data_IF_763592559841
#
_entry.id   IF_763592559841
#
_cell.length_a   1.000
_cell.length_b   1.000
_cell.length_c   1.000
_cell.angle_alpha   90.00
_cell.angle_beta   90.00
_cell.angle_gamma   90.00
#
_symmetry.space_group_name_H-M   'P 1'
#
loop_
_entity.id
_entity.type
_entity.pdbx_description
1 polymer ?
#
# COMPACT_ATOMS: atom_id res chain seq x y z
N UNK A 1 -36.52 1.81 -3.91
CA UNK A 1 -36.15 2.61 -4.81
C UNK A 1 -34.36 3.86 -4.43
N UNK A 2 -33.03 3.26 -4.63
CA UNK A 2 -32.08 4.35 -4.08
C UNK A 2 -32.39 5.89 -5.05
N UNK A 3 -32.35 7.07 -4.93
CA UNK A 3 -31.98 8.03 -4.87
C UNK A 3 -30.73 7.81 -5.78
N UNK A 4 -30.77 8.60 -7.42
CA UNK A 4 -29.37 9.11 -7.74
C UNK A 4 -28.17 9.66 -6.72
N UNK A 5 -28.47 10.00 -6.15
CA UNK A 5 -27.55 10.82 -4.95
C UNK A 5 -27.31 10.08 -3.99
N UNK A 6 -27.47 8.38 -4.17
CA UNK A 6 -26.95 7.33 -3.49
C UNK A 6 -25.75 6.60 -4.19
N UNK A 7 -25.93 6.88 -5.47
CA UNK A 7 -24.67 6.18 -6.40
C UNK A 7 -23.90 6.89 -6.48
N UNK A 8 -23.86 8.17 -6.28
CA UNK A 8 -22.94 9.15 -6.23
C UNK A 8 -22.15 9.40 -5.03
N UNK A 9 -22.60 9.50 -3.94
CA UNK A 9 -22.63 8.72 -2.49
C UNK A 9 -21.29 7.67 -2.28
N UNK A 10 -21.94 7.02 -3.11
CA UNK A 10 -21.32 5.47 -2.85
C UNK A 10 -19.75 5.49 -3.50
N UNK A 11 -19.75 6.01 -4.96
CA UNK A 11 -19.27 6.38 -5.77
C UNK A 11 -17.68 7.29 -5.21
N UNK A 12 -18.06 8.49 -4.13
CA UNK A 12 -17.21 8.83 -3.71
C UNK A 12 -16.72 8.03 -2.51
N UNK A 13 -17.43 7.43 -1.77
CA UNK A 13 -17.07 6.86 -0.60
C UNK A 13 -15.83 6.19 -1.00
N UNK A 14 -16.09 4.73 -1.91
CA UNK A 14 -14.74 4.21 -2.71
C UNK A 14 -13.71 4.92 -2.85
N UNK A 15 -14.02 6.23 -3.48
CA UNK A 15 -12.56 7.03 -4.10
C UNK A 15 -11.99 7.42 -2.68
N UNK A 16 -12.62 7.59 -1.77
CA UNK A 16 -11.86 8.05 -0.29
C UNK A 16 -11.15 6.82 0.49
N UNK A 17 -11.97 5.83 0.42
CA UNK A 17 -11.63 4.40 1.19
C UNK A 17 -10.19 4.12 0.08
N UNK A 18 -10.41 3.82 -1.19
CA UNK A 18 -9.20 3.92 -2.16
C UNK A 18 -7.88 4.62 -2.06
N UNK A 19 -8.01 6.18 -1.58
CA UNK A 19 -7.25 6.57 -1.19
C UNK A 19 -6.25 7.01 -0.07
N UNK A 20 -7.51 6.24 0.69
CA UNK A 20 -6.83 6.14 2.67
C UNK A 20 -6.04 4.98 2.41
N UNK A 21 -6.59 3.78 1.99
CA UNK A 21 -5.45 2.83 1.92
C UNK A 21 -4.34 3.06 0.93
N UNK A 22 -4.05 4.17 -0.16
CA UNK A 22 -2.96 4.31 -0.54
C UNK A 22 -1.93 4.86 0.13
N UNK A 23 -2.73 6.18 0.68
CA UNK A 23 -2.07 6.72 1.91
C UNK A 23 -1.35 5.91 2.84
N UNK A 24 -1.74 5.10 3.57
CA UNK A 24 -1.63 3.96 4.70
C UNK A 24 -0.54 3.12 4.13
N UNK A 25 -0.59 2.69 3.05
CA UNK A 25 -0.01 1.69 2.12
C UNK A 25 1.60 2.42 2.13
N UNK A 26 1.46 3.81 1.54
CA UNK A 26 2.28 4.32 1.26
C UNK A 26 3.60 4.86 2.64
N UNK A 27 2.62 5.31 3.54
CA UNK A 27 3.27 5.47 4.87
C UNK A 27 4.35 4.44 5.14
N UNK A 28 3.78 3.14 5.27
CA UNK A 28 3.94 2.31 5.72
C UNK A 28 5.41 1.58 4.89
N UNK A 29 5.50 1.51 3.53
CA UNK A 29 6.60 0.92 2.72
C UNK A 29 7.56 1.85 2.57
N UNK A 30 6.93 3.70 2.73
CA UNK A 30 8.31 4.52 3.31
C UNK A 30 9.00 4.51 4.75
N UNK A 31 8.19 3.91 5.58
CA UNK A 31 9.31 3.92 6.79
C UNK A 31 9.71 2.54 6.47
N UNK A 32 8.95 1.68 6.05
CA UNK A 32 9.67 -0.06 6.93
C UNK A 32 10.98 0.13 5.41
N UNK A 33 10.76 0.69 4.19
CA UNK A 33 12.43 0.87 3.52
C UNK A 33 12.84 1.69 3.77
N UNK A 34 12.82 2.67 4.65
CA UNK A 34 13.86 3.27 5.11
C UNK A 34 14.73 2.66 6.18
N UNK A 35 13.76 2.26 7.11
CA UNK A 35 14.39 1.87 8.65
C UNK A 35 15.41 0.84 7.60
N UNK A 36 14.95 -0.14 6.81
CA UNK A 36 15.98 -1.68 6.42
C UNK A 36 16.59 -1.17 5.04
N UNK A 37 16.84 0.25 4.40
CA UNK A 37 18.06 0.43 3.74
C UNK A 37 18.69 1.48 3.66
N UNK A 38 18.38 2.84 4.21
CA UNK A 38 18.74 3.58 5.11
C UNK A 38 19.71 4.12 5.83
N UNK A 39 21.02 2.81 6.50
CA UNK A 39 21.42 2.77 7.14
C UNK A 39 22.40 4.08 8.18
N UNK A 40 22.74 4.88 7.31
CA UNK A 40 23.66 5.79 7.22
C UNK A 40 22.96 7.25 6.39
N UNK A 41 21.98 7.90 6.96
CA UNK A 41 21.47 9.24 6.47
C UNK A 41 22.22 10.08 5.64
N UNK A 42 21.97 10.24 4.63
CA UNK A 42 23.05 11.93 4.19
C UNK A 42 22.21 12.50 3.10
N UNK A 43 22.65 13.58 2.52
CA UNK A 43 21.95 14.33 1.96
C UNK A 43 21.82 13.63 0.72
N UNK A 44 21.98 12.42 0.29
CA UNK A 44 21.93 11.73 -1.30
C UNK A 44 22.06 10.33 -0.77
N UNK A 45 20.99 9.35 -1.84
CA UNK A 45 21.41 8.16 -1.69
C UNK A 45 22.23 7.59 -2.43
N UNK A 46 23.00 6.93 -1.83
CA UNK A 46 23.99 5.73 -1.93
C UNK A 46 23.28 5.07 -3.37
N UNK A 47 23.99 4.59 -4.24
CA UNK A 47 23.65 3.47 -5.37
C UNK A 47 23.19 2.04 -4.99
N UNK A 48 23.83 1.76 -3.81
CA UNK A 48 22.99 1.11 -2.55
C UNK A 48 21.83 0.51 -2.24
N UNK A 49 21.80 2.24 -1.53
CA UNK A 49 20.73 2.46 -1.02
C UNK A 49 19.52 2.42 -1.88
N UNK A 50 19.64 3.36 -3.38
CA UNK A 50 18.44 3.26 -4.23
C UNK A 50 17.94 2.00 -4.82
N UNK A 51 19.04 1.19 -4.81
CA UNK A 51 18.61 -0.43 -5.63
C UNK A 51 18.04 -1.08 -4.72
N UNK A 52 18.90 -0.77 -3.20
CA UNK A 52 17.46 -1.59 -1.89
C UNK A 52 16.20 -1.54 -1.71
N UNK A 53 15.96 0.15 -1.98
CA UNK A 53 14.73 1.19 -1.91
C UNK A 53 14.02 0.30 -2.85
N UNK A 54 14.34 0.32 -4.41
CA UNK A 54 13.83 -0.50 -5.53
C UNK A 54 13.13 -1.85 -5.21
N UNK A 55 14.27 -2.43 -4.69
CA UNK A 55 13.54 -4.02 -4.17
C UNK A 55 13.31 -4.07 -3.29
N UNK A 56 13.18 -3.05 -2.19
CA UNK A 56 12.27 -3.29 -1.13
C UNK A 56 10.66 -2.90 -0.71
N UNK A 57 10.40 -1.79 -2.19
CA UNK A 57 9.06 -1.20 -2.38
C UNK A 57 8.08 -2.38 -3.30
N UNK A 58 9.49 -3.08 -4.35
CA UNK A 58 8.70 -4.26 -4.91
C UNK A 58 8.16 -5.16 -4.17
N UNK A 59 8.94 -5.92 -3.16
CA UNK A 59 9.01 -7.16 -2.52
C UNK A 59 7.72 -6.92 -1.12
N UNK A 60 7.48 -5.53 -0.83
CA UNK A 60 6.88 -5.29 0.12
C UNK A 60 5.48 -5.13 -0.61
N UNK A 61 5.02 -4.69 -1.83
CA UNK A 61 4.09 -4.42 -2.65
C UNK A 61 3.74 -6.05 -3.02
N UNK A 62 4.78 -6.75 -3.64
CA UNK A 62 4.06 -8.57 -3.58
C UNK A 62 3.75 -9.13 -2.33
N UNK A 63 4.19 -9.02 -0.84
CA UNK A 63 4.04 -9.72 -0.05
C UNK A 63 2.52 -8.87 0.03
N UNK A 64 2.45 -7.57 0.23
CA UNK A 64 0.90 -7.11 0.59
C UNK A 64 -0.39 -8.23 -0.16
N UNK A 65 -0.01 -7.87 -1.06
CA UNK A 65 -0.47 -8.66 -2.29
C UNK A 65 -1.05 -10.59 -2.16
N UNK A 66 -0.14 -10.91 -1.37
CA UNK A 66 -0.33 -12.46 -1.07
C UNK A 66 -1.01 -12.41 0.42
N UNK A 67 -0.66 -11.59 1.73
CA UNK A 67 -1.01 -11.35 2.44
C UNK A 67 -3.20 -11.18 2.37
N UNK A 68 -3.09 -10.38 1.11
CA UNK A 68 -4.50 -9.71 1.32
C UNK A 68 -5.33 -10.86 0.61
N UNK A 69 -4.56 -11.51 -0.47
CA UNK A 69 -5.47 -13.16 -0.70
C UNK A 69 -5.91 -13.80 0.24
N UNK A 70 -4.63 -14.04 0.99
CA UNK A 70 -4.83 -15.12 1.87
C UNK A 70 -5.80 -14.60 3.74
N UNK A 71 -5.87 -13.37 3.69
CA UNK A 71 -6.91 -13.13 4.40
C UNK A 71 -8.37 -13.33 4.06
N UNK A 72 -8.83 -13.08 2.79
CA UNK A 72 -9.77 -12.89 1.94
C UNK A 72 -10.25 -14.72 2.10
N UNK A 73 -9.32 -15.67 1.52
CA UNK A 73 -9.39 -16.74 1.63
C UNK A 73 -9.64 -17.05 3.03
N UNK A 74 -9.50 -16.65 3.94
CA UNK A 74 -9.71 -17.38 5.23
C UNK A 74 -11.01 -16.61 6.09
N UNK A 75 -11.13 -15.24 5.22
CA UNK A 75 -12.97 -14.98 5.75
C UNK A 75 -13.93 -15.29 5.37
N UNK A 76 -13.69 -16.42 4.13
CA UNK A 76 -14.35 -17.23 3.50
C UNK A 76 -15.67 -15.84 2.75
N UNK A 77 -14.80 -14.99 1.84
CA UNK A 77 -15.18 -13.78 1.20
C UNK A 77 -14.57 -13.80 -0.50
N UNK A 78 -14.02 -15.37 -0.23
CA UNK A 78 -13.02 -15.49 -1.82
C UNK A 78 -13.72 -16.27 -2.56
N UNK A 79 -15.05 -16.52 -2.86
CA UNK A 79 -16.08 -17.50 -4.13
C UNK A 79 -16.56 -16.40 -4.49
#
# INVERSE_FOLDING_TARGET
>A
MGSPSDHQVISQLQTELQTAYLQEFYTTVRDKCFEKCVTKPSSSLGSSEQQCLARCCDRYAEATQVVMRAVLEQSGLGD
#
